data_IF_995395245926
#
_entry.id   IF_995395245926
#
_cell.length_a   1.000
_cell.length_b   1.000
_cell.length_c   1.000
_cell.angle_alpha   90.00
_cell.angle_beta   90.00
_cell.angle_gamma   90.00
#
_symmetry.space_group_name_H-M   'P 1'
#
loop_
_entity.id
_entity.type
_entity.pdbx_description
1 polymer ?
#
# COMPACT_ATOMS: atom_id res chain seq x y z
N UNK A 1 -20.04 18.39 -19.44
CA UNK A 1 -20.50 16.92 -19.80
C UNK A 1 -19.41 15.83 -20.75
N UNK A 2 -18.78 14.77 -20.37
CA UNK A 2 -18.03 14.27 -21.04
C UNK A 2 -18.88 13.21 -22.10
N UNK A 3 -18.56 13.59 -23.60
CA UNK A 3 -18.89 13.01 -24.52
C UNK A 3 -18.91 11.34 -24.45
N UNK A 4 -19.71 10.54 -25.07
CA UNK A 4 -20.14 9.14 -25.10
C UNK A 4 -18.46 8.01 -24.96
N UNK A 5 -17.86 8.82 -26.31
CA UNK A 5 -16.34 8.18 -26.33
C UNK A 5 -15.35 8.59 -25.34
N UNK A 6 -15.58 9.67 -24.70
CA UNK A 6 -14.80 10.21 -23.91
C UNK A 6 -14.67 8.53 -22.39
N UNK A 7 -16.27 8.94 -22.30
CA UNK A 7 -16.71 7.63 -21.08
C UNK A 7 -15.99 6.38 -21.83
N UNK A 8 -16.20 6.01 -22.84
CA UNK A 8 -15.91 4.56 -23.62
C UNK A 8 -13.95 4.49 -22.84
N UNK A 9 -13.14 5.63 -23.46
CA UNK A 9 -11.85 5.18 -23.29
C UNK A 9 -11.71 5.22 -22.36
N UNK A 10 -11.90 6.09 -20.86
CA UNK A 10 -11.97 6.26 -19.59
C UNK A 10 -11.94 5.07 -19.44
N UNK A 11 -12.95 4.43 -19.36
CA UNK A 11 -13.39 2.97 -18.69
C UNK A 11 -12.56 1.71 -19.24
N UNK A 12 -12.29 2.23 -20.43
CA UNK A 12 -10.53 0.61 -21.32
C UNK A 12 -9.54 1.20 -20.71
N UNK A 13 -9.06 2.42 -20.19
CA UNK A 13 -8.08 2.55 -19.70
C UNK A 13 -7.98 2.26 -18.29
N UNK A 14 -9.23 2.41 -17.37
CA UNK A 14 -9.36 1.73 -16.42
C UNK A 14 -9.12 0.54 -16.24
N UNK A 15 -9.92 -0.37 -16.73
CA UNK A 15 -9.46 -1.73 -17.00
C UNK A 15 -8.24 -2.20 -16.92
N UNK A 16 -7.30 -1.70 -18.04
CA UNK A 16 -6.07 -1.99 -18.14
C UNK A 16 -5.62 -1.85 -16.66
N UNK A 17 -5.72 -0.43 -16.30
CA UNK A 17 -4.94 -0.59 -14.94
C UNK A 17 -5.25 -1.36 -13.54
N UNK A 18 -6.86 -1.78 -13.94
CA UNK A 18 -6.70 -2.84 -13.20
C UNK A 18 -7.05 -4.67 -13.45
N UNK A 19 -6.26 -4.75 -14.74
CA UNK A 19 -5.45 -5.98 -15.06
C UNK A 19 -5.17 -6.56 -14.36
N UNK A 20 -4.83 -7.95 -13.38
CA UNK A 20 -4.76 -7.97 -12.50
C UNK A 20 -4.29 -7.80 -11.15
N UNK A 21 -5.39 -6.90 -11.01
CA UNK A 21 -5.51 -6.45 -9.48
C UNK A 21 -6.17 -8.03 -8.61
N UNK A 22 -5.32 -8.36 -7.29
CA UNK A 22 -5.97 -9.17 -6.61
C UNK A 22 -7.76 -9.05 -6.19
N UNK A 23 -7.77 -7.82 -6.25
CA UNK A 23 -9.71 -7.78 -5.79
C UNK A 23 -10.70 -8.20 -6.71
N UNK A 24 -10.04 -8.30 -7.95
CA UNK A 24 -10.69 -8.75 -9.16
C UNK A 24 -10.46 -9.48 -9.53
N UNK A 25 -9.41 -10.41 -9.08
CA UNK A 25 -9.52 -11.83 -8.81
C UNK A 25 -10.76 -12.98 -9.52
N UNK A 26 -10.70 -13.52 -10.90
CA UNK A 26 -11.29 -14.29 -11.65
C UNK A 26 -12.89 -13.85 -12.08
N UNK A 27 -12.94 -12.26 -12.23
CA UNK A 27 -13.85 -11.29 -12.53
C UNK A 27 -13.73 -10.99 -13.85
N UNK A 28 -14.77 -11.52 -15.13
CA UNK A 28 -14.17 -11.30 -16.36
C UNK A 28 -14.29 -9.43 -16.63
N UNK A 29 -13.62 -9.19 -17.85
CA UNK A 29 -13.49 -7.62 -17.87
C UNK A 29 -15.49 -6.88 -18.28
N UNK A 30 -15.82 -8.30 -18.87
CA UNK A 30 -17.31 -7.88 -19.14
C UNK A 30 -18.15 -7.42 -18.41
N UNK A 31 -17.61 -7.84 -17.03
CA UNK A 31 -18.81 -7.95 -15.73
C UNK A 31 -18.43 -6.60 -14.92
N UNK A 32 -16.78 -6.18 -15.05
CA UNK A 32 -16.29 -5.20 -14.14
C UNK A 32 -16.63 -3.88 -14.52
N UNK A 33 -17.37 -3.69 -15.59
CA UNK A 33 -17.67 -2.11 -15.61
C UNK A 33 -18.94 -2.08 -14.97
N UNK A 34 -19.98 -3.51 -14.67
CA UNK A 34 -21.21 -3.07 -13.92
C UNK A 34 -20.97 -3.44 -12.43
N UNK A 35 -19.77 -3.93 -12.01
CA UNK A 35 -19.59 -4.18 -11.08
C UNK A 35 -18.82 -2.88 -10.24
N UNK A 36 -17.98 -2.21 -11.01
CA UNK A 36 -17.78 -1.09 -10.27
C UNK A 36 -18.53 0.16 -10.50
N UNK A 37 -19.81 0.10 -10.88
CA UNK A 37 -20.50 1.05 -10.76
C UNK A 37 -21.40 0.62 -9.57
N UNK A 38 -21.87 -0.69 -9.17
CA UNK A 38 -22.61 -1.16 -7.77
C UNK A 38 -21.40 -1.02 -6.95
N UNK A 39 -19.88 -1.02 -7.05
CA UNK A 39 -18.92 -0.67 -5.85
C UNK A 39 -19.47 0.79 -5.48
N UNK A 40 -19.67 1.63 -6.28
CA UNK A 40 -19.06 2.88 -6.28
C UNK A 40 -18.30 3.58 -6.36
N UNK A 41 -17.12 2.68 -7.25
CA UNK A 41 -15.97 3.35 -7.81
C UNK A 41 -15.67 4.88 -8.16
N UNK A 42 -14.64 5.54 -7.57
CA UNK A 42 -14.57 6.54 -7.74
C UNK A 42 -13.20 6.79 -8.62
N UNK A 43 -12.35 7.08 -9.52
CA UNK A 43 -11.10 7.39 -9.84
C UNK A 43 -10.94 8.45 -8.88
N UNK A 44 -9.45 8.62 -8.44
CA UNK A 44 -8.88 10.24 -7.25
C UNK A 44 -7.55 9.99 -8.25
N UNK A 45 -7.20 11.28 -8.28
CA UNK A 45 -5.44 11.30 -8.19
C UNK A 45 -5.06 12.78 -7.56
N UNK A 46 -3.89 12.29 -7.22
CA UNK A 46 -3.47 13.19 -6.46
C UNK A 46 -1.97 13.37 -7.05
N UNK A 47 -0.84 14.32 -6.76
CA UNK A 47 0.59 14.81 -6.86
C UNK A 47 1.17 14.38 -5.96
N UNK A 48 2.29 13.70 -5.99
CA UNK A 48 3.29 13.61 -4.97
C UNK A 48 3.45 14.50 -3.79
N UNK A 49 3.33 14.22 -2.60
CA UNK A 49 2.67 14.30 -1.17
C UNK A 49 1.66 15.21 -0.77
N UNK A 50 0.80 15.08 -2.13
CA UNK A 50 -0.68 15.49 -1.33
C UNK A 50 -1.25 14.34 -0.92
N UNK A 51 -1.56 14.81 0.28
CA UNK A 51 -2.98 13.85 1.05
C UNK A 51 -3.97 12.88 -0.13
N UNK A 52 -4.70 12.09 -0.02
CA UNK A 52 -5.41 11.30 -0.09
C UNK A 52 -6.97 11.68 0.52
N UNK A 53 -5.60 11.20 1.91
CA UNK A 53 -6.45 11.21 2.85
C UNK A 53 -6.08 11.69 4.36
N UNK A 54 -6.34 12.99 5.35
CA UNK A 54 -5.95 12.71 6.67
C UNK A 54 -6.55 12.39 7.60
N UNK A 55 -5.59 11.98 8.53
CA UNK A 55 -5.83 12.01 9.98
C UNK A 55 -7.43 12.53 10.71
N UNK A 56 -8.23 11.78 10.70
CA UNK A 56 -9.80 11.98 11.04
C UNK A 56 -10.81 11.81 10.16
N UNK A 57 -10.41 11.99 9.01
CA UNK A 57 -11.46 11.53 7.69
C UNK A 57 -11.96 10.49 7.85
N UNK A 58 -13.48 10.18 7.71
CA UNK A 58 -14.31 9.14 7.48
C UNK A 58 -13.32 7.54 6.80
N UNK A 59 -13.59 6.93 7.67
CA UNK A 59 -13.03 5.57 7.22
C UNK A 59 -14.26 5.16 6.45
N UNK A 60 -14.39 5.22 5.58
CA UNK A 60 -15.22 4.80 4.63
C UNK A 60 -15.17 4.39 3.06
N UNK A 61 -14.09 4.45 2.62
CA UNK A 61 -13.92 3.94 1.46
C UNK A 61 -12.26 2.91 1.60
N UNK A 62 -12.21 1.93 0.83
CA UNK A 62 -11.45 1.03 0.23
C UNK A 62 -11.00 1.67 -0.99
N UNK A 63 -9.43 1.30 -0.49
CA UNK A 63 -8.52 2.55 -2.22
C UNK A 63 -7.80 1.07 -2.97
N UNK A 64 -7.56 1.64 -4.33
CA UNK A 64 -6.72 0.33 -4.59
C UNK A 64 -5.59 1.62 -5.49
N UNK A 65 -4.50 1.50 -5.74
CA UNK A 65 -3.32 2.29 -6.39
C UNK A 65 -3.30 1.58 -7.85
N UNK A 66 -4.19 2.62 -8.43
CA UNK A 66 -4.31 2.10 -10.13
C UNK A 66 -2.51 2.83 -10.80
N UNK A 67 -1.80 3.72 -10.23
CA UNK A 67 -0.47 4.37 -10.55
C UNK A 67 -0.22 4.82 -9.76
N UNK A 68 1.14 5.17 -9.67
CA UNK A 68 2.57 5.70 -8.44
C UNK A 68 1.96 4.85 -7.69
N UNK A 69 2.13 5.34 -6.52
CA UNK A 69 2.67 4.70 -5.23
C UNK A 69 1.74 5.96 -3.78
N UNK A 70 1.38 5.04 -2.53
CA UNK A 70 0.90 5.77 -1.73
C UNK A 70 1.69 5.03 -0.08
N UNK A 71 1.96 6.26 0.46
CA UNK A 71 2.39 5.71 1.91
C UNK A 71 1.15 6.05 2.98
N UNK A 72 1.11 4.78 4.01
CA UNK A 72 0.50 5.18 5.20
C UNK A 72 0.87 5.84 5.91
N UNK A 73 0.64 6.86 6.88
CA UNK A 73 1.62 7.34 7.81
C UNK A 73 0.94 7.77 8.79
N UNK A 74 1.61 7.68 10.19
CA UNK A 74 0.94 8.08 11.34
C UNK A 74 2.02 9.31 12.07
N UNK A 75 1.62 10.23 12.20
CA UNK A 75 2.08 11.35 13.47
C UNK A 75 1.74 11.11 14.61
N UNK A 76 2.93 11.04 15.75
CA UNK A 76 2.45 11.21 17.18
C UNK A 76 2.75 12.84 17.58
N UNK A 77 1.55 12.73 18.91
CA UNK A 77 1.85 14.11 19.73
C UNK A 77 3.32 15.26 19.37
N UNK A 78 4.31 13.81 19.27
CA UNK A 78 5.82 14.66 19.22
C UNK A 78 6.02 15.30 17.84
N UNK A 79 4.87 15.47 16.96
CA UNK A 79 5.12 15.35 15.27
C UNK A 79 6.84 14.12 15.00
N UNK A 80 6.64 13.03 15.36
CA UNK A 80 7.22 12.09 15.30
C UNK A 80 6.39 11.21 13.63
N UNK A 81 7.05 10.83 12.69
CA UNK A 81 6.52 10.12 11.35
C UNK A 81 6.93 8.82 11.35
N UNK A 82 5.68 8.03 11.77
CA UNK A 82 6.26 6.61 11.04
C UNK A 82 4.93 6.39 10.00
N UNK A 83 6.14 5.63 9.07
CA UNK A 83 5.27 5.32 8.11
C UNK A 83 5.07 3.77 8.34
N UNK A 84 3.41 3.13 8.13
CA UNK A 84 2.99 1.78 8.74
C UNK A 84 3.11 1.15 7.21
N UNK A 85 2.76 1.65 5.99
CA UNK A 85 3.06 0.84 4.90
C UNK A 85 3.16 2.16 3.63
N UNK A 86 4.01 1.88 2.38
CA UNK A 86 3.93 1.96 1.24
C UNK A 86 3.52 0.71 0.37
N UNK A 87 2.58 1.77 -0.32
CA UNK A 87 1.77 0.73 -1.28
C UNK A 87 1.91 1.15 -2.85
N UNK A 88 2.20 0.13 -3.95
CA UNK A 88 2.67 0.51 -5.09
C UNK A 88 1.04 0.11 -6.23
N UNK A 89 1.22 0.02 -7.14
CA UNK A 89 0.11 -0.29 -8.11
C UNK A 89 -0.55 -1.51 -7.99
N UNK A 90 -2.01 -1.43 -7.38
CA UNK A 90 -3.02 -2.30 -7.73
C UNK A 90 -2.94 -3.47 -6.52
N UNK A 91 -2.43 -2.39 -5.33
CA UNK A 91 -2.42 -2.76 -4.05
C UNK A 91 -3.44 -2.23 -3.21
N UNK A 92 -4.10 -2.28 -2.15
CA UNK A 92 -5.25 -1.61 -1.47
C UNK A 92 -4.95 -1.25 -0.35
N UNK A 93 -5.43 -0.21 0.07
CA UNK A 93 -5.31 0.51 1.18
C UNK A 93 -7.20 1.37 2.02
N UNK A 94 -6.82 1.23 3.41
CA UNK A 94 -7.88 1.60 3.93
C UNK A 94 -8.79 0.77 4.27
N UNK A 95 -8.44 -0.95 3.73
CA UNK A 95 -9.79 -1.63 4.12
C UNK A 95 -10.02 -2.19 5.54
N UNK A 96 -8.76 -1.71 6.17
CA UNK A 96 -8.64 -2.38 7.35
C UNK A 96 -9.63 -1.82 8.30
N UNK A 97 -9.88 0.21 8.27
CA UNK A 97 -10.71 0.90 8.63
C UNK A 97 -11.89 0.81 8.50
N UNK A 98 -12.35 1.06 7.26
CA UNK A 98 -13.05 0.82 6.57
C UNK A 98 -14.44 -0.43 6.92
N UNK A 99 -13.69 -1.36 7.41
CA UNK A 99 -14.30 -2.62 7.85
C UNK A 99 -14.24 -2.90 9.42
N UNK A 100 -13.35 -2.12 9.93
CA UNK A 100 -13.61 -2.18 11.47
C UNK A 100 -14.22 -1.81 12.22
N UNK A 101 -15.06 -0.78 11.51
CA UNK A 101 -16.36 0.00 12.16
C UNK A 101 -16.12 1.52 13.08
N UNK A 102 -14.37 1.56 12.80
CA UNK A 102 -14.06 2.74 13.46
C UNK A 102 -14.51 3.80 12.62
N UNK A 103 -14.87 5.50 13.52
CA UNK A 103 -15.45 6.50 13.09
C UNK A 103 -14.19 7.37 11.73
N UNK A 104 -13.19 6.85 11.83
CA UNK A 104 -12.08 7.45 10.87
C UNK A 104 -10.56 7.29 10.80
N UNK A 105 -10.20 7.91 10.03
CA UNK A 105 -8.83 6.81 9.66
C UNK A 105 -8.15 7.67 11.31
N UNK A 106 -7.22 6.66 11.61
CA UNK A 106 -6.36 6.93 12.28
C UNK A 106 -4.78 7.43 12.22
N UNK A 107 -4.77 7.38 10.84
CA UNK A 107 -3.59 7.99 9.73
C UNK A 107 -3.97 8.95 8.70
N UNK A 108 -2.88 9.32 8.01
CA UNK A 108 -3.04 9.75 6.66
C UNK A 108 -2.45 9.24 5.79
N UNK A 109 -2.87 9.20 4.13
CA UNK A 109 -2.71 8.36 3.12
C UNK A 109 -2.17 9.38 2.25
N UNK A 110 -0.62 9.07 1.94
CA UNK A 110 -0.03 10.26 1.51
C UNK A 110 0.39 9.80 0.18
N UNK A 111 0.45 10.49 -1.04
CA UNK A 111 0.72 10.14 -2.78
C UNK A 111 2.54 10.61 -2.71
N UNK A 112 3.32 9.03 -2.51
CA UNK A 112 4.91 9.38 -2.46
C UNK A 112 5.21 10.19 -4.13
N UNK A 113 4.56 9.61 -5.30
CA UNK A 113 4.73 10.26 -6.48
C UNK A 113 3.06 10.50 -7.30
N UNK A 114 3.21 11.07 -8.02
CA UNK A 114 2.15 11.55 -8.95
C UNK A 114 1.42 9.90 -8.98
N UNK A 115 -0.01 10.08 -8.20
CA UNK A 115 -0.34 8.87 -8.41
C UNK A 115 -1.95 8.65 -8.34
N UNK A 116 -2.42 7.92 -9.10
CA UNK A 116 -4.04 7.48 -9.41
C UNK A 116 -4.35 6.37 -8.29
N UNK A 117 -5.48 6.73 -7.87
CA UNK A 117 -6.40 5.32 -6.86
C UNK A 117 -7.47 5.68 -7.34
N UNK A 118 -8.52 4.32 -7.36
CA UNK A 118 -9.78 4.13 -7.07
C UNK A 118 -10.17 3.46 -6.05
N UNK A 119 -11.07 4.66 -5.50
CA UNK A 119 -12.02 4.92 -4.29
C UNK A 119 -13.14 3.63 -4.40
N UNK A 120 -13.64 2.80 -3.29
CA UNK A 120 -14.06 1.83 -3.13
C UNK A 120 -15.35 2.08 -1.99
N UNK A 121 -16.43 1.92 -2.44
CA UNK A 121 -17.47 2.36 -0.73
C UNK A 121 -18.32 1.25 -0.45
N UNK A 122 -16.85 1.25 1.13
CA UNK A 122 -16.75 -0.07 2.28
C UNK A 122 -18.21 -1.13 2.26
N UNK A 123 -19.65 0.24 2.20
CA UNK A 123 -21.14 -0.32 2.23
C UNK A 123 -21.49 -1.06 1.38
N UNK A 124 -21.22 -0.62 0.16
CA UNK A 124 -21.48 -1.12 -1.08
C UNK A 124 -21.14 -2.38 -1.65
N UNK A 125 -19.38 -2.97 -0.97
CA UNK A 125 -18.87 -4.04 -1.25
C UNK A 125 -19.34 -5.14 0.38
N UNK A 126 -19.87 -4.55 1.25
CA UNK A 126 -20.48 -5.64 2.33
C UNK A 126 -22.26 -5.44 2.28
N UNK A 127 -22.85 -5.32 1.31
CA UNK A 127 -24.15 -5.42 0.82
C UNK A 127 -24.14 -5.93 -0.29
N UNK A 128 -24.48 -7.58 -0.29
CA UNK A 128 -25.05 -8.03 -1.84
C UNK A 128 -26.10 -7.20 -2.53
N UNK A 129 -25.49 -6.91 -3.80
CA UNK A 129 -26.93 -6.25 -4.35
C UNK A 129 -28.20 -7.16 -4.44
N UNK A 130 -29.35 -6.40 -5.06
CA UNK A 130 -30.43 -7.56 -4.72
C UNK A 130 -30.50 -7.97 -6.19
N UNK A 131 -29.61 -8.25 -6.78
CA UNK A 131 -29.71 -9.44 -8.06
C UNK A 131 -28.76 -10.57 -8.18
N UNK A 132 -28.54 -10.78 -6.63
CA UNK A 132 -27.53 -11.80 -6.39
C UNK A 132 -26.48 -12.34 -7.87
N UNK A 133 -25.60 -11.11 -7.48
CA UNK A 133 -24.80 -10.68 -8.34
C UNK A 133 -23.65 -11.66 -7.72
N UNK A 134 -22.72 -12.65 -8.59
CA UNK A 134 -22.35 -13.83 -8.22
C UNK A 134 -21.02 -13.33 -8.08
N UNK A 135 -20.41 -12.13 -8.97
CA UNK A 135 -19.01 -11.50 -8.61
C UNK A 135 -18.99 -10.51 -7.21
N UNK A 136 -20.34 -10.44 -6.69
CA UNK A 136 -20.01 -9.64 -5.26
C UNK A 136 -19.06 -10.89 -4.29
N UNK A 137 -20.06 -11.97 -4.16
CA UNK A 137 -19.09 -12.96 -3.46
C UNK A 137 -17.87 -13.08 -3.84
N UNK A 138 -17.45 -12.88 -5.30
CA UNK A 138 -16.09 -13.24 -5.93
C UNK A 138 -14.91 -12.22 -5.07
N UNK A 139 -15.70 -11.14 -5.14
CA UNK A 139 -14.71 -9.51 -4.44
C UNK A 139 -14.99 -9.59 -2.93
N UNK A 140 -16.03 -10.50 -2.35
CA UNK A 140 -15.75 -10.44 -0.72
C UNK A 140 -14.81 -11.69 -0.39
N UNK A 141 -14.55 -12.63 -0.97
CA UNK A 141 -13.88 -13.40 -1.07
C UNK A 141 -11.94 -13.60 -1.13
N UNK A 142 -12.21 -12.31 -2.37
CA UNK A 142 -10.50 -11.95 -2.80
C UNK A 142 -10.38 -10.87 -1.89
N UNK A 143 -11.37 -9.92 -1.33
CA UNK A 143 -10.80 -9.07 -0.26
C UNK A 143 -10.37 -10.01 0.99
N UNK A 144 -11.08 -10.85 1.14
CA UNK A 144 -10.63 -11.60 2.47
C UNK A 144 -9.43 -12.20 2.47
N UNK A 145 -9.28 -12.51 1.55
CA UNK A 145 -7.72 -13.10 0.83
C UNK A 145 -6.79 -12.39 1.10
N UNK A 146 -6.69 -10.99 0.75
CA UNK A 146 -5.96 -9.76 0.60
C UNK A 146 -5.81 -9.31 2.24
N UNK A 147 -7.03 -9.05 2.74
CA UNK A 147 -6.80 -9.01 4.25
C UNK A 147 -6.06 -10.10 5.09
N UNK A 148 -6.38 -11.05 4.97
CA UNK A 148 -5.22 -12.39 5.46
C UNK A 148 -3.94 -12.09 5.00
N UNK A 149 -3.68 -12.21 3.92
CA UNK A 149 -2.58 -11.32 3.36
C UNK A 149 -1.52 -10.38 3.91
N UNK A 150 -2.43 -9.62 4.07
CA UNK A 150 -1.73 -8.26 5.01
C UNK A 150 -1.69 -8.52 6.05
N UNK A 151 -2.55 -9.25 6.98
CA UNK A 151 -2.10 -9.68 8.13
C UNK A 151 -0.75 -10.24 8.33
N UNK A 152 -0.12 -10.96 7.50
CA UNK A 152 1.18 -11.68 7.80
C UNK A 152 1.85 -10.75 7.16
N UNK A 153 2.03 -9.50 6.61
CA UNK A 153 3.05 -8.43 6.33
C UNK A 153 3.13 -7.67 7.61
N UNK A 154 1.91 -7.02 8.36
CA UNK A 154 1.89 -6.93 9.73
C UNK A 154 2.68 -7.27 10.70
N UNK A 155 2.64 -8.67 10.68
CA UNK A 155 3.20 -9.23 11.30
C UNK A 155 4.74 -9.31 11.14
N UNK A 156 5.48 -9.47 10.11
CA UNK A 156 6.66 -9.34 9.45
C UNK A 156 6.97 -8.33 10.02
N UNK A 157 6.53 -7.19 9.69
CA UNK A 157 6.81 -5.49 10.13
C UNK A 157 6.87 -5.88 11.83
N UNK A 158 6.18 -6.62 12.62
CA UNK A 158 5.99 -6.17 13.94
C UNK A 158 7.21 -6.60 14.17
N UNK A 159 7.43 -7.76 13.79
CA UNK A 159 8.35 -8.68 14.15
C UNK A 159 9.93 -7.90 14.07
N UNK A 160 10.16 -7.23 12.74
CA UNK A 160 11.40 -6.31 12.03
C UNK A 160 12.08 -5.19 13.28
N UNK A 161 10.29 -4.55 13.76
CA UNK A 161 10.43 -3.40 14.72
C UNK A 161 10.59 -3.52 16.02
N UNK A 162 10.47 -4.62 16.22
CA UNK A 162 10.35 -5.41 17.95
C UNK A 162 11.83 -5.63 18.07
N UNK A 163 12.63 -6.04 17.41
CA UNK A 163 14.00 -6.26 17.41
C UNK A 163 14.71 -4.72 18.22
N UNK A 164 15.65 -4.91 18.96
CA UNK A 164 16.17 -4.35 20.25
C UNK A 164 17.10 -3.14 19.55
N UNK A 165 17.93 -3.65 18.39
CA UNK A 165 18.65 -2.71 17.99
C UNK A 165 18.61 -1.90 16.93
N UNK A 166 19.46 -1.17 16.31
CA UNK A 166 19.23 -0.74 14.77
C UNK A 166 19.55 -1.33 13.86
N UNK A 167 20.88 -1.90 14.08
CA UNK A 167 20.98 -2.75 13.65
C UNK A 167 20.40 -4.19 13.31
N UNK A 168 19.58 -4.71 13.93
CA UNK A 168 18.90 -6.34 14.35
C UNK A 168 18.11 -5.59 13.58
N UNK A 169 17.42 -4.66 13.63
CA UNK A 169 15.95 -4.40 13.26
C UNK A 169 16.42 -3.95 11.39
N UNK A 170 17.66 -3.41 10.74
CA UNK A 170 17.88 -3.22 9.53
C UNK A 170 17.99 -4.47 8.82
N UNK A 171 19.02 -5.14 9.38
CA UNK A 171 18.98 -6.36 8.81
C UNK A 171 17.68 -7.64 8.38
N UNK A 172 17.31 -7.70 9.95
CA UNK A 172 16.04 -8.01 9.44
C UNK A 172 14.95 -7.55 8.23
N UNK A 173 15.13 -6.44 8.35
CA UNK A 173 14.49 -5.94 6.78
C UNK A 173 15.25 -6.65 5.37
N UNK A 174 16.40 -6.24 5.55
CA UNK A 174 17.37 -6.08 3.95
C UNK A 174 17.13 -7.59 3.86
N UNK A 175 17.08 -8.37 5.12
CA UNK A 175 16.86 -10.00 4.32
C UNK A 175 15.46 -10.65 4.07
N UNK A 176 14.75 -10.32 4.51
CA UNK A 176 13.10 -10.22 4.07
C UNK A 176 13.33 -9.57 2.58
N UNK A 177 13.93 -8.15 2.72
CA UNK A 177 13.87 -8.36 1.19
C UNK A 177 14.15 -8.94 0.21
N UNK A 178 15.57 -9.32 0.70
CA UNK A 178 16.44 -9.71 -0.81
C UNK A 178 15.63 -11.32 -0.74
N UNK A 179 14.27 -12.06 0.22
CA UNK A 179 14.00 -13.40 -0.18
C UNK A 179 12.66 -12.76 -0.53
N UNK A 180 11.92 -11.57 -0.82
CA UNK A 180 10.72 -11.69 -1.31
C UNK A 180 11.52 -10.93 -3.17
N UNK A 181 12.42 -11.14 -3.52
CA UNK A 181 12.93 -10.28 -4.38
C UNK A 181 13.50 -11.05 -5.24
N UNK A 182 14.18 -12.72 -4.58
CA UNK A 182 15.00 -13.38 -4.61
C UNK A 182 16.18 -12.91 -5.09
N UNK A 183 17.00 -12.34 -4.54
CA UNK A 183 17.94 -11.72 -4.98
C UNK A 183 18.93 -10.98 -3.80
N UNK A 184 19.70 -11.12 -3.64
CA UNK A 184 20.91 -10.09 -3.14
C UNK A 184 20.97 -9.19 -3.16
N UNK A 185 20.86 -8.23 -4.24
CA UNK A 185 21.02 -7.59 -4.63
C UNK A 185 19.65 -7.01 -5.31
N UNK A 186 19.32 -6.30 -4.57
CA UNK A 186 17.81 -5.62 -4.35
C UNK A 186 17.42 -3.89 -4.38
N UNK A 187 16.34 -3.30 -5.02
CA UNK A 187 16.28 -2.22 -4.46
C UNK A 187 14.71 -1.99 -3.42
N UNK A 188 14.91 -1.10 -2.72
CA UNK A 188 13.87 -0.66 -1.61
C UNK A 188 13.22 0.65 -1.71
N UNK A 189 12.21 0.84 -1.81
CA UNK A 189 11.14 1.83 -2.05
C UNK A 189 11.41 3.18 -1.26
N UNK A 190 11.90 3.14 -0.11
CA UNK A 190 12.39 4.37 0.92
C UNK A 190 13.67 5.06 0.84
N UNK A 191 13.63 6.19 0.74
CA UNK A 191 14.99 7.13 0.76
C UNK A 191 15.52 6.42 2.28
N UNK A 192 16.59 7.66 2.58
CA UNK A 192 17.38 7.09 4.10
C UNK A 192 16.46 7.53 5.21
N UNK A 193 15.68 8.42 4.93
CA UNK A 193 14.54 9.44 5.97
C UNK A 193 13.70 8.56 6.25
N UNK A 194 12.56 7.94 5.31
CA UNK A 194 11.69 6.83 5.17
C UNK A 194 11.94 5.66 5.67
N UNK A 195 12.71 4.95 5.72
CA UNK A 195 13.79 3.68 5.90
C UNK A 195 13.60 4.15 7.23
N UNK A 196 14.30 5.25 7.97
CA UNK A 196 14.56 5.36 9.38
C UNK A 196 13.08 5.35 9.90
N UNK A 197 12.05 5.90 9.21
CA UNK A 197 10.30 6.19 10.06
C UNK A 197 9.83 5.02 9.94
N UNK A 198 10.19 4.17 9.01
CA UNK A 198 9.58 2.72 8.33
C UNK A 198 10.53 1.63 9.75
N UNK A 199 11.68 2.46 9.84
CA UNK A 199 11.96 0.89 11.30
C UNK A 199 11.81 1.44 12.41
N UNK A 200 11.27 2.78 12.86
CA UNK A 200 10.99 3.33 13.86
C UNK A 200 12.31 3.64 14.84
N UNK A 201 13.83 3.76 14.21
CA UNK A 201 14.47 4.61 14.10
C UNK A 201 14.69 5.47 14.25
N UNK A 202 16.42 6.60 14.55
CA UNK A 202 16.89 8.09 14.25
C UNK A 202 17.72 7.96 13.19
N UNK A 203 17.50 8.57 11.80
CA UNK A 203 18.48 8.74 10.69
C UNK A 203 19.71 8.50 10.72
N UNK A 204 19.91 9.58 12.10
CA UNK A 204 21.60 9.05 12.17
C UNK A 204 21.74 8.21 12.36
N UNK A 205 21.86 7.54 13.35
CA UNK A 205 21.81 6.15 13.67
C UNK A 205 21.74 4.66 12.91
N UNK A 206 20.47 5.48 11.98
CA UNK A 206 20.86 4.30 10.87
C UNK A 206 21.40 4.67 9.98
N UNK A 207 22.12 5.66 9.20
CA UNK A 207 22.95 6.39 8.52
C UNK A 207 24.41 5.65 9.27
N UNK A 208 25.11 5.47 10.36
CA UNK A 208 26.35 5.15 11.31
C UNK A 208 25.84 3.85 11.00
N UNK A 209 25.11 2.95 11.15
CA UNK A 209 24.83 1.52 11.27
C UNK A 209 25.30 0.80 10.07
N UNK A 210 24.48 1.68 8.67
CA UNK A 210 24.72 1.28 6.93
C UNK A 210 26.33 1.41 7.34
N UNK A 211 26.91 2.16 7.18
CA UNK A 211 28.21 2.68 7.23
C UNK A 211 28.95 1.40 8.03
N UNK A 212 28.49 0.85 8.88
CA UNK A 212 28.92 0.10 9.61
C UNK A 212 29.82 -1.22 9.34
N UNK A 213 28.39 -1.49 8.85
CA UNK A 213 27.89 -2.49 8.05
C UNK A 213 28.62 -2.74 6.40
N UNK A 214 29.14 -1.61 5.54
CA UNK A 214 29.22 -1.29 4.68
C UNK A 214 31.50 -1.53 4.86
N UNK A 215 31.53 -1.39 6.12
CA UNK A 215 33.09 -1.64 6.33
C UNK A 215 33.68 -2.74 6.79
N UNK A 216 32.47 -3.53 7.76
CA UNK A 216 32.59 -5.08 7.99
C UNK A 216 32.77 -6.22 6.32
N UNK A 217 31.90 -5.70 5.83
CA UNK A 217 31.89 -6.36 4.24
C UNK A 217 30.61 -7.26 4.67
N UNK A 218 29.69 -6.60 5.22
CA UNK A 218 28.25 -7.06 4.97
C UNK A 218 27.31 -6.51 4.16
N UNK A 219 27.34 -5.58 3.96
CA UNK A 219 26.46 -4.90 2.72
C UNK A 219 27.20 -4.21 1.56
N UNK A 220 26.80 -4.20 0.54
CA UNK A 220 27.25 -2.89 -0.16
C UNK A 220 25.63 -1.92 -0.12
N UNK A 221 25.74 -0.46 -0.28
CA UNK A 221 24.53 -0.11 -0.47
C UNK A 221 25.02 1.43 -1.25
N UNK A 222 24.02 2.04 -2.09
CA UNK A 222 24.07 2.93 -2.63
C UNK A 222 22.79 3.55 -2.68
N UNK A 223 22.18 4.41 -2.29
CA UNK A 223 21.13 5.42 -1.60
C UNK A 223 19.99 4.35 -1.16
N UNK A 224 19.39 3.99 -2.14
CA UNK A 224 17.98 2.80 -1.66
C UNK A 224 18.27 1.46 -2.48
N UNK A 225 19.73 1.07 -3.27
CA UNK A 225 20.18 -0.02 -3.56
C UNK A 225 20.76 -0.74 -2.28
N UNK A 226 20.48 -1.94 -2.18
CA UNK A 226 21.23 -2.70 -1.26
C UNK A 226 21.98 -4.02 -2.11
N UNK A 227 22.97 -4.97 -1.46
CA UNK A 227 23.64 -6.01 -1.93
C UNK A 227 24.32 -6.26 -0.81
N UNK A 228 23.84 -7.72 -0.30
CA UNK A 228 24.15 -8.57 0.92
C UNK A 228 25.29 -9.22 0.32
N UNK A 229 26.39 -9.17 0.98
CA UNK A 229 27.63 -9.91 0.60
C UNK A 229 27.78 -11.51 1.69
N UNK A 230 27.11 -11.97 1.75
CA UNK A 230 26.76 -12.82 2.94
C UNK A 230 25.15 -13.43 3.07
#
# INVERSE_FOLDING_TARGET
MLNFQQKGNIMKELYQKLQGCPLFDGIEEHDLAGMLGCLGAKPVSARKGQPLFHEGDPAIYVGIVLSGAVQIVREDFYGNRSIMAHLGPKQLFGESYAFSRVPSLPVSIIADEDTEVLLLDSRRISVCCSNACTFHSQVIYNLLHLVAVNNLVLHQKIQITAKRTTREKLMAYLLNQAKLQGSNAFTIPYDRQELADYLEVDRSGLSAEISKLRREGILESEKNHFRLLQ
#
